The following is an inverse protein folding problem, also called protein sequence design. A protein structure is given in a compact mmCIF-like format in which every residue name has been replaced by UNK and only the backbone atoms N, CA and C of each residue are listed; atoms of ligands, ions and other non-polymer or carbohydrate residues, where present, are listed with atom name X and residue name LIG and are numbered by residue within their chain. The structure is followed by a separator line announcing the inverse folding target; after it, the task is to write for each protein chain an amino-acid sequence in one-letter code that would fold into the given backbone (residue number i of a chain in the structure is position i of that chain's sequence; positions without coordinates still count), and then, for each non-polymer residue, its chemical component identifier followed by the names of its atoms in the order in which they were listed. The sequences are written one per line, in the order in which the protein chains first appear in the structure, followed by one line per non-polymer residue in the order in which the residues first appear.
data_IF_210905670085
#
_entry.id   IF_210905670085
#
_cell.length_a   1.000
_cell.length_b   1.000
_cell.length_c   1.000
_cell.angle_alpha   90.00
_cell.angle_beta   90.00
_cell.angle_gamma   90.00
#
_symmetry.space_group_name_H-M   'P 1'
#
loop_
_entity.id
_entity.type
_entity.pdbx_description
1 polymer ?
#
# COMPACT_ATOMS: atom_id res chain seq x y z
N UNK A 1 50.85 -16.61 -1.63
CA UNK A 1 50.21 -17.19 0.27
C UNK A 1 48.74 -15.76 0.23
N UNK A 2 49.63 -14.66 0.03
CA UNK A 2 48.78 -13.27 0.71
C UNK A 2 47.57 -13.18 -0.48
N UNK A 3 47.39 -13.29 -1.75
CA UNK A 3 46.73 -12.92 -2.61
C UNK A 3 45.59 -13.75 -2.51
N UNK A 4 45.71 -15.05 -2.04
CA UNK A 4 44.69 -16.38 -1.95
C UNK A 4 44.15 -15.92 -0.35
N UNK A 5 44.43 -15.19 0.46
CA UNK A 5 43.92 -14.56 1.55
C UNK A 5 43.34 -13.29 1.37
N UNK A 6 43.53 -12.51 0.77
CA UNK A 6 42.89 -11.58 0.25
C UNK A 6 41.66 -12.14 -0.64
N UNK A 7 41.73 -12.81 -1.37
CA UNK A 7 40.63 -13.66 -2.00
C UNK A 7 39.50 -14.01 -1.51
N UNK A 8 39.90 -14.91 -0.41
CA UNK A 8 39.21 -15.60 0.78
C UNK A 8 38.31 -15.05 1.39
N UNK A 9 38.85 -13.38 1.75
CA UNK A 9 38.17 -12.52 3.15
C UNK A 9 37.06 -11.57 1.95
N UNK A 10 37.74 -11.46 0.72
CA UNK A 10 36.64 -11.06 -0.27
C UNK A 10 35.46 -11.71 -0.63
N UNK A 11 35.62 -12.88 -0.50
CA UNK A 11 34.33 -13.50 -0.90
C UNK A 11 33.62 -13.88 0.25
N UNK A 12 34.27 -14.36 1.78
CA UNK A 12 33.56 -14.44 2.86
C UNK A 12 33.02 -12.77 3.21
N UNK A 13 33.42 -11.57 2.48
CA UNK A 13 32.70 -10.72 2.99
C UNK A 13 31.54 -10.32 2.31
N UNK A 14 31.55 -10.73 0.96
CA UNK A 14 30.47 -10.64 -0.27
C UNK A 14 29.35 -11.91 0.56
N UNK A 15 29.82 -12.57 1.19
CA UNK A 15 28.46 -14.03 1.43
C UNK A 15 28.22 -13.77 2.89
N UNK A 16 28.67 -13.04 3.35
CA UNK A 16 27.83 -12.40 4.63
C UNK A 16 27.21 -10.86 4.52
N UNK A 17 27.86 -10.16 3.49
CA UNK A 17 26.47 -9.09 2.69
C UNK A 17 25.29 -9.83 2.54
N UNK A 18 25.34 -10.69 1.67
CA UNK A 18 24.28 -11.77 0.99
C UNK A 18 23.37 -12.10 2.02
N UNK A 19 24.05 -12.59 3.10
CA UNK A 19 22.87 -13.02 4.06
C UNK A 19 22.43 -12.27 4.87
N UNK A 20 22.74 -10.98 4.97
CA UNK A 20 22.16 -9.80 5.62
C UNK A 20 20.99 -8.96 4.90
N UNK A 21 20.95 -9.12 3.30
CA UNK A 21 20.29 -8.91 2.41
C UNK A 21 18.58 -9.14 2.16
N UNK A 22 18.66 -10.58 3.02
CA UNK A 22 17.42 -11.53 2.90
C UNK A 22 16.62 -11.28 3.75
N UNK A 23 17.08 -10.42 5.14
CA UNK A 23 15.78 -9.97 5.45
C UNK A 23 15.78 -8.70 5.85
N UNK A 24 16.31 -7.40 4.35
CA UNK A 24 16.25 -5.89 4.48
C UNK A 24 14.61 -5.64 3.70
N UNK A 25 14.01 -4.94 4.43
CA UNK A 25 12.56 -4.72 4.08
C UNK A 25 11.92 -5.79 4.98
N UNK A 26 12.39 -6.52 5.84
CA UNK A 26 11.12 -7.15 7.10
C UNK A 26 10.32 -6.49 7.13
N UNK A 27 11.01 -5.53 8.10
CA UNK A 27 9.72 -4.42 9.35
C UNK A 27 9.12 -3.85 8.56
N UNK A 28 9.92 -3.36 7.14
CA UNK A 28 8.73 -2.76 5.90
C UNK A 28 7.38 -3.42 5.94
N UNK A 29 7.71 -4.23 4.93
CA UNK A 29 6.60 -5.37 5.13
C UNK A 29 5.74 -5.85 6.26
N UNK A 30 6.41 -5.81 7.30
CA UNK A 30 5.25 -6.12 8.81
C UNK A 30 4.65 -5.18 9.07
N UNK A 31 5.06 -4.13 9.08
CA UNK A 31 4.45 -3.04 9.33
C UNK A 31 3.53 -2.59 8.34
N UNK A 32 3.67 -2.57 7.07
CA UNK A 32 3.16 -2.40 6.11
C UNK A 32 1.61 -2.93 6.10
N UNK A 33 1.30 -4.24 5.90
CA UNK A 33 0.47 -5.22 6.45
C UNK A 33 -0.14 -4.87 7.37
N UNK A 34 0.73 -4.92 8.46
CA UNK A 34 -0.49 -4.98 9.50
C UNK A 34 -0.73 -3.96 10.05
N UNK A 35 -0.67 -2.37 9.44
CA UNK A 35 -1.20 -1.16 9.42
C UNK A 35 -2.30 -1.58 8.53
N UNK A 36 -2.20 -2.01 7.12
CA UNK A 36 -3.85 -2.33 6.47
C UNK A 36 -4.68 -3.34 7.01
N UNK A 37 -3.93 -4.32 7.64
CA UNK A 37 -5.08 -5.09 8.59
C UNK A 37 -5.90 -4.20 9.70
N UNK A 38 -5.32 -3.44 10.21
CA UNK A 38 -5.90 -2.81 11.48
C UNK A 38 -6.85 -1.39 10.79
N UNK A 39 -6.18 -1.19 9.77
CA UNK A 39 -7.03 -0.50 9.19
C UNK A 39 -8.73 -1.10 8.49
N UNK A 40 -8.59 -1.88 7.90
CA UNK A 40 -9.74 -2.80 7.81
C UNK A 40 -10.60 -3.22 8.75
N UNK A 41 -9.87 -3.90 9.90
CA UNK A 41 -10.39 -4.48 10.90
C UNK A 41 -11.22 -3.34 12.04
N UNK A 42 -10.77 -2.10 12.03
CA UNK A 42 -11.13 -1.36 12.66
C UNK A 42 -11.86 -0.53 12.28
N UNK A 43 -12.43 -0.75 10.66
CA UNK A 43 -13.27 0.20 10.25
C UNK A 43 -12.75 1.73 9.81
N UNK A 44 -11.55 2.49 9.82
CA UNK A 44 -11.44 3.01 9.62
C UNK A 44 -10.59 3.23 8.32
N UNK A 45 -11.81 3.39 7.76
CA UNK A 45 -11.59 4.03 6.24
C UNK A 45 -11.92 5.24 5.81
N UNK A 46 -10.54 5.89 5.24
CA UNK A 46 -11.02 7.52 4.53
C UNK A 46 -12.00 7.13 3.95
N UNK A 47 -12.70 6.42 3.30
CA UNK A 47 -13.85 6.54 2.80
C UNK A 47 -14.64 6.96 2.85
N UNK A 48 -15.10 6.59 4.67
CA UNK A 48 -16.21 7.38 5.08
C UNK A 48 -16.22 8.67 5.28
N UNK A 49 -15.37 9.69 5.25
CA UNK A 49 -14.71 10.73 5.31
C UNK A 49 -14.60 11.29 4.32
N UNK A 50 -14.30 10.14 2.68
CA UNK A 50 -14.42 10.85 1.31
C UNK A 50 -15.66 10.69 0.48
N UNK A 51 -16.93 10.05 1.16
CA UNK A 51 -17.79 10.04 1.16
C UNK A 51 -18.63 11.22 1.08
N UNK A 52 -18.57 12.07 1.78
CA UNK A 52 -19.20 12.88 2.10
C UNK A 52 -19.26 14.00 1.19
N UNK A 53 -17.94 14.19 0.46
CA UNK A 53 -17.53 14.79 -0.93
C UNK A 53 -17.63 14.23 -2.46
N UNK A 54 -18.45 13.03 -2.50
CA UNK A 54 -18.11 12.72 -3.91
C UNK A 54 -18.86 11.14 -4.03
N UNK A 55 -18.77 11.27 -5.34
CA UNK A 55 -19.67 9.85 -5.87
C UNK A 55 -19.10 8.54 -4.84
N UNK A 56 -20.05 7.80 -4.12
CA UNK A 56 -19.39 7.13 -3.18
C UNK A 56 -17.74 6.05 -3.11
N UNK A 57 -18.26 5.54 -4.70
CA UNK A 57 -17.26 4.42 -5.13
C UNK A 57 -15.84 5.09 -6.07
N UNK A 58 -16.01 6.43 -6.19
CA UNK A 58 -14.94 6.96 -6.51
C UNK A 58 -13.82 7.60 -5.12
N UNK A 59 -14.89 7.67 -4.38
CA UNK A 59 -14.34 7.87 -2.95
C UNK A 59 -13.47 6.61 -2.22
N UNK A 60 -14.53 5.53 -2.50
CA UNK A 60 -13.88 4.72 -2.68
C UNK A 60 -12.11 4.12 -2.49
N UNK A 61 -12.35 4.24 -4.38
CA UNK A 61 -11.23 3.75 -4.80
C UNK A 61 -9.26 5.31 -4.23
N UNK A 62 -10.17 6.36 -4.13
CA UNK A 62 -9.21 7.23 -3.97
C UNK A 62 -8.81 6.91 -2.41
N UNK A 63 -9.85 6.38 -1.30
CA UNK A 63 -9.70 6.59 -0.03
C UNK A 63 -8.64 5.41 0.53
N UNK A 64 -9.05 3.96 -0.72
CA UNK A 64 -8.37 2.57 -0.01
C UNK A 64 -6.59 3.16 -1.15
N UNK A 65 -6.42 3.73 -2.00
CA UNK A 65 -5.43 4.22 -2.99
C UNK A 65 -5.02 5.13 -1.45
N UNK A 66 -5.14 6.18 -1.40
CA UNK A 66 -4.66 7.08 0.06
C UNK A 66 -4.18 6.50 1.12
N UNK A 67 -4.69 5.69 1.34
CA UNK A 67 -4.47 4.64 2.66
C UNK A 67 -3.49 3.85 2.36
N UNK A 68 -3.18 3.29 1.37
CA UNK A 68 -1.68 2.46 0.62
C UNK A 68 -0.56 3.09 1.23
N UNK A 69 -0.89 4.42 0.37
CA UNK A 69 0.80 5.39 0.55
C UNK A 69 0.68 5.90 1.65
N UNK A 70 -0.26 5.99 2.37
CA UNK A 70 0.20 6.26 3.75
C UNK A 70 0.82 4.99 4.48
N UNK A 71 0.50 4.25 4.69
CA UNK A 71 0.91 2.65 5.08
C UNK A 71 2.39 2.96 4.70
N UNK A 72 2.48 2.44 3.19
CA UNK A 72 3.71 2.52 2.77
C UNK A 72 5.24 3.77 3.80
N UNK A 73 4.46 5.31 3.31
CA UNK A 73 5.16 6.23 4.32
C UNK A 73 5.37 5.92 5.34
N UNK A 74 4.58 4.93 6.70
CA UNK A 74 4.65 4.88 7.54
C UNK A 74 5.59 3.76 7.89
N UNK A 75 5.53 2.72 7.18
CA UNK A 75 6.39 1.51 7.05
C UNK A 75 7.85 1.81 6.65
N UNK A 76 8.14 2.26 5.79
CA UNK A 76 9.10 3.08 5.14
C UNK A 76 10.28 3.99 6.45
N UNK A 77 9.14 4.90 6.96
CA UNK A 77 10.05 5.47 8.05
C UNK A 77 10.18 4.79 8.85
N UNK A 78 9.43 3.72 9.32
CA UNK A 78 10.16 2.98 10.84
C UNK A 78 11.15 1.81 10.31
N UNK A 79 11.32 1.34 9.06
CA UNK A 79 12.50 0.38 8.54
C UNK A 79 13.34 1.25 8.36
N UNK A 80 14.66 1.05 8.63
CA UNK A 80 16.03 2.07 8.32
C UNK A 80 16.57 1.65 6.96
N UNK A 81 16.36 0.28 6.48
CA UNK A 81 16.70 -0.32 5.42
C UNK A 81 15.90 0.04 4.10
N UNK A 82 14.93 1.12 4.29
CA UNK A 82 14.15 1.43 3.93
C UNK A 82 14.14 3.22 3.30
N UNK A 83 14.14 3.35 4.58
CA UNK A 83 13.96 4.69 5.10
C UNK A 83 14.80 5.77 4.00
N UNK A 84 15.89 5.66 3.06
CA UNK A 84 16.43 6.51 2.56
C UNK A 84 15.43 6.26 1.01
N UNK A 85 14.61 5.11 0.24
CA UNK A 85 13.57 5.24 -0.63
C UNK A 85 12.48 5.89 -0.58
N UNK A 86 12.01 5.99 0.80
CA UNK A 86 10.62 6.77 1.66
C UNK A 86 9.64 7.93 0.35
N UNK A 87 10.72 8.73 -0.15
CA UNK A 87 10.80 9.96 -1.41
C UNK A 87 10.16 9.01 -2.32
N UNK A 88 10.75 8.11 -2.85
CA UNK A 88 10.43 7.32 -4.12
C UNK A 88 9.20 6.64 -3.81
N UNK A 89 9.33 5.75 -2.83
CA UNK A 89 7.78 5.11 -2.70
C UNK A 89 6.68 5.78 -2.79
N UNK A 90 6.71 6.95 -1.73
CA UNK A 90 5.73 8.13 -1.58
C UNK A 90 5.11 8.98 -2.98
N UNK A 91 6.22 9.10 -3.74
CA UNK A 91 6.14 9.71 -4.72
C UNK A 91 4.90 8.62 -6.01
N UNK A 92 6.09 7.39 -6.09
CA UNK A 92 5.37 6.37 -7.00
C UNK A 92 4.10 6.09 -6.28
N UNK A 93 3.91 5.95 -5.28
CA UNK A 93 2.42 5.71 -4.81
C UNK A 93 1.40 6.94 -5.44
N UNK A 94 1.93 8.47 -5.03
CA UNK A 94 0.96 9.28 -5.78
C UNK A 94 0.54 9.75 -7.23
N UNK A 95 1.59 8.88 -8.09
CA UNK A 95 1.16 9.55 -9.48
C UNK A 95 -0.34 8.81 -10.01
N UNK A 96 0.03 7.56 -9.69
CA UNK A 96 -0.88 6.81 -9.84
C UNK A 96 -2.44 7.05 -10.04
N UNK A 97 -2.59 7.61 -8.62
CA UNK A 97 -3.69 7.86 -8.08
C UNK A 97 -4.25 9.54 -9.33
N UNK A 98 -3.35 10.35 -9.52
CA UNK A 98 -3.46 11.49 -10.24
C UNK A 98 -3.97 10.77 -11.77
N UNK A 99 -4.19 9.43 -11.76
CA UNK A 99 -4.56 8.84 -13.39
C UNK A 99 -6.44 8.24 -12.90
N UNK A 100 -6.71 8.43 -11.91
CA UNK A 100 -8.09 7.70 -11.26
C UNK A 100 -8.87 8.32 -11.81
N UNK A 101 -9.58 9.40 -12.29
CA UNK A 101 -10.39 10.11 -13.44
C UNK A 101 -10.56 9.77 -14.47
N UNK A 102 -8.92 9.47 -15.29
CA UNK A 102 -8.63 8.71 -16.40
C UNK A 102 -9.39 7.68 -16.68
N UNK A 103 -8.42 6.75 -15.55
CA UNK A 103 -8.66 5.30 -15.80
C UNK A 103 -10.64 5.08 -15.29
N UNK A 104 -11.31 5.82 -14.96
CA UNK A 104 -12.85 5.86 -14.91
C UNK A 104 -13.23 5.91 -16.12
N UNK A 105 -12.67 7.35 -16.83
CA UNK A 105 -13.76 7.53 -17.83
C UNK A 105 -13.14 6.33 -18.94
N UNK A 106 -12.17 5.53 -19.05
CA UNK A 106 -11.60 5.00 -20.28
C UNK A 106 -11.42 3.26 -20.02
N UNK A 107 -11.91 2.87 -18.62
CA UNK A 107 -11.69 1.29 -18.45
C UNK A 107 -12.62 1.12 -17.73
N UNK A 108 -13.75 1.91 -17.09
CA UNK A 108 -14.80 1.90 -16.57
C UNK A 108 -16.01 2.01 -17.70
N UNK A 109 -16.74 0.80 -17.94
CA UNK A 109 -17.69 0.91 -19.27
C UNK A 109 -19.02 0.92 -18.96
N UNK A 110 -19.34 0.06 -17.84
CA UNK A 110 -20.63 0.01 -17.34
C UNK A 110 -20.79 0.83 -15.90
N UNK A 111 -22.16 0.54 -15.77
CA UNK A 111 -23.00 1.98 -14.54
C UNK A 111 -23.22 0.97 -13.49
N UNK A 112 -22.92 -0.62 -13.17
CA UNK A 112 -23.03 -1.50 -12.70
C UNK A 112 -22.20 -1.03 -11.19
N UNK A 113 -23.03 -0.83 -10.43
CA UNK A 113 -22.39 -0.29 -8.76
C UNK A 113 -21.24 -1.28 -8.61
N UNK A 114 -19.87 -0.50 -8.91
CA UNK A 114 -18.71 -1.10 -8.11
C UNK A 114 -18.84 -0.93 -6.48
N UNK A 115 -19.06 -2.42 -5.91
CA UNK A 115 -19.05 -2.28 -4.42
C UNK A 115 -17.65 -2.00 -4.24
N UNK A 116 -17.41 -0.83 -3.54
CA UNK A 116 -15.72 -0.79 -2.80
C UNK A 116 -16.14 -0.88 -1.34
N UNK A 117 -16.08 -1.96 -0.88
CA UNK A 117 -15.65 -2.40 0.59
C UNK A 117 -15.97 -1.06 1.43
N UNK A 118 -16.95 -0.71 1.50
CA UNK A 118 -18.11 -0.08 2.79
C UNK A 118 -19.06 -1.12 3.50
N UNK A 119 -18.25 -1.87 4.52
CA UNK A 119 -18.97 -2.57 5.52
C UNK A 119 -20.96 -2.22 5.39
N UNK A 120 -20.63 -0.66 5.79
CA UNK A 120 -22.17 -0.17 6.18
C UNK A 120 -22.85 -0.46 4.66
N UNK A 121 -22.31 0.02 3.42
CA UNK A 121 -23.07 0.18 1.90
C UNK A 121 -23.76 -1.43 1.70
N UNK A 122 -22.72 -2.35 2.21
CA UNK A 122 -23.18 -3.83 2.03
C UNK A 122 -24.26 -3.92 2.88
N UNK A 123 -24.44 -3.75 3.73
CA UNK A 123 -25.65 -3.83 4.63
C UNK A 123 -26.93 -3.26 4.54
N UNK A 124 -26.76 -1.83 3.87
CA UNK A 124 -27.78 -1.07 3.73
C UNK A 124 -28.34 -1.38 2.25
N UNK A 125 -27.75 -2.00 1.60
CA UNK A 125 -27.98 -1.87 0.10
C UNK A 125 -28.97 -3.58 0.14
N UNK A 126 -27.91 -4.52 0.84
CA UNK A 126 -29.20 -5.98 1.18
C UNK A 126 -29.89 -5.67 2.07
N UNK A 127 -30.40 -4.72 2.80
CA UNK A 127 -31.40 -4.35 3.19
C UNK A 127 -32.57 -3.30 2.84
N UNK A 128 -31.94 -2.87 1.31
CA UNK A 128 -33.08 -2.28 0.33
C UNK A 128 -33.65 -3.73 -0.55
N UNK A 129 -32.73 -4.67 -0.85
CA UNK A 129 -33.51 -5.70 -1.81
C UNK A 129 -34.09 -6.27 -1.22
N UNK A 130 -34.92 -6.11 -0.08
CA UNK A 130 -35.84 -6.90 0.92
C UNK A 130 -36.81 -6.25 1.48
N UNK A 131 -36.94 -5.11 1.22
CA UNK A 131 -38.02 -4.18 1.32
C UNK A 131 -39.42 -3.83 0.55
#
# INVERSE_FOLDING_TARGET
MIDIKLSMESILENIFVFEDLSLRGFVFGFVHVALILIGYYTGWSINRFLKILSKGYIAGIIGAASAHVLADLVASLIDPSIRPMTVGIVIGGIIPLLFIPILEKYVIKSDDHIMVGDHEDIKKDLEEEHS
#
